data_IF_561921645307
#
_entry.id   IF_561921645307
#
_cell.length_a   1.000
_cell.length_b   1.000
_cell.length_c   1.000
_cell.angle_alpha   90.00
_cell.angle_beta   90.00
_cell.angle_gamma   90.00
#
_symmetry.space_group_name_H-M   'P 1'
#
loop_
_entity.id
_entity.type
_entity.pdbx_description
1 polymer ?
#
# COMPACT_ATOMS: atom_id res chain seq x y z
N UNK A 1 -35.67 -66.97 24.74
CA UNK A 1 -35.64 -68.63 24.26
C UNK A 1 -34.11 -68.25 24.04
N UNK A 2 -33.24 -68.79 24.75
CA UNK A 2 -32.13 -69.56 24.36
C UNK A 2 -30.59 -68.90 24.17
N UNK A 3 -29.93 -68.28 25.17
CA UNK A 3 -28.39 -68.87 25.07
C UNK A 3 -27.86 -69.82 24.23
N UNK A 4 -27.04 -69.41 24.30
CA UNK A 4 -25.45 -70.29 23.76
C UNK A 4 -24.40 -69.07 23.34
N UNK A 5 -23.71 -69.95 24.85
CA UNK A 5 -22.03 -69.41 24.93
C UNK A 5 -21.65 -70.07 24.10
N UNK A 6 -20.55 -69.68 24.06
CA UNK A 6 -19.23 -70.62 23.00
C UNK A 6 -17.53 -69.72 23.04
N UNK A 7 -16.42 -70.25 22.87
CA UNK A 7 -15.26 -70.27 24.20
C UNK A 7 -14.58 -69.72 23.77
N UNK A 8 -14.02 -68.78 24.86
CA UNK A 8 -12.36 -68.46 25.16
C UNK A 8 -11.43 -69.59 24.65
N UNK A 9 -10.20 -68.60 23.62
CA UNK A 9 -9.18 -69.20 23.38
C UNK A 9 -8.11 -68.26 23.70
N UNK A 10 -7.74 -67.99 24.69
CA UNK A 10 -6.20 -67.76 24.38
C UNK A 10 -5.16 -67.97 23.78
N UNK A 11 -4.32 -67.14 23.11
CA UNK A 11 -3.36 -67.19 22.79
C UNK A 11 -2.16 -65.81 22.84
N UNK A 12 -1.27 -66.25 23.73
CA UNK A 12 -0.19 -65.56 23.86
C UNK A 12 0.93 -65.13 23.00
N UNK A 13 1.07 -63.78 22.46
CA UNK A 13 2.15 -63.49 21.38
C UNK A 13 2.98 -62.44 21.97
N UNK A 14 4.09 -62.82 21.85
CA UNK A 14 5.55 -62.29 22.05
C UNK A 14 5.69 -60.73 21.81
N UNK A 15 6.29 -60.08 22.60
CA UNK A 15 6.57 -58.49 22.30
C UNK A 15 7.86 -59.11 21.80
N UNK A 16 8.29 -58.44 20.66
CA UNK A 16 9.22 -57.95 19.79
C UNK A 16 8.93 -56.20 19.81
N UNK A 17 10.37 -55.93 20.37
CA UNK A 17 10.63 -54.00 20.67
C UNK A 17 11.16 -53.94 19.45
N UNK A 18 10.56 -53.09 18.49
CA UNK A 18 11.03 -52.57 17.59
C UNK A 18 11.12 -50.83 17.66
N UNK A 19 12.15 -50.27 18.12
CA UNK A 19 12.79 -49.22 18.44
C UNK A 19 12.71 -48.31 16.72
N UNK A 20 11.87 -47.80 16.45
CA UNK A 20 11.25 -47.04 15.60
C UNK A 20 12.06 -45.65 15.89
N UNK A 21 13.75 -44.88 15.44
CA UNK A 21 13.83 -43.75 15.57
C UNK A 21 12.91 -42.86 14.70
N UNK A 22 12.59 -41.70 15.78
CA UNK A 22 11.35 -40.77 15.12
C UNK A 22 13.07 -39.47 14.91
N UNK A 23 13.22 -39.58 13.42
CA UNK A 23 13.85 -38.30 12.71
C UNK A 23 13.12 -37.47 13.01
N UNK A 24 13.29 -36.55 14.27
CA UNK A 24 12.65 -35.65 14.19
C UNK A 24 13.14 -34.39 13.29
N UNK A 25 12.25 -33.78 12.23
CA UNK A 25 12.43 -32.53 11.39
C UNK A 25 12.27 -31.37 12.18
N UNK A 26 13.21 -31.11 12.80
CA UNK A 26 13.39 -29.63 13.35
C UNK A 26 12.90 -28.70 12.12
N UNK A 27 12.00 -27.98 12.63
CA UNK A 27 11.16 -26.78 11.74
C UNK A 27 12.64 -25.89 11.66
N UNK A 28 13.40 -25.43 10.34
CA UNK A 28 14.12 -24.60 10.42
C UNK A 28 13.21 -23.18 10.18
N UNK A 29 13.61 -22.29 11.64
CA UNK A 29 13.24 -20.92 11.57
C UNK A 29 13.93 -20.82 10.52
N UNK A 30 13.03 -20.13 9.33
CA UNK A 30 13.09 -19.21 8.64
C UNK A 30 13.60 -17.56 9.42
N UNK A 31 14.75 -17.30 8.88
CA UNK A 31 14.62 -15.87 9.24
C UNK A 31 14.18 -15.01 9.37
N UNK A 32 12.62 -14.47 10.87
CA UNK A 32 12.55 -13.45 10.41
C UNK A 32 13.23 -12.67 9.97
N UNK A 33 12.79 -11.68 8.70
CA UNK A 33 13.18 -10.80 8.04
C UNK A 33 12.98 -9.23 9.08
N UNK A 34 13.90 -9.04 9.81
CA UNK A 34 13.87 -8.04 10.79
C UNK A 34 13.54 -6.69 10.00
N UNK A 35 12.66 -5.82 10.31
CA UNK A 35 11.78 -4.67 9.54
C UNK A 35 13.22 -3.58 9.34
N UNK A 36 13.70 -4.28 7.85
CA UNK A 36 15.02 -3.03 7.96
C UNK A 36 14.02 -1.50 7.65
N UNK A 37 14.12 -0.24 8.34
CA UNK A 37 14.19 0.93 8.44
C UNK A 37 13.55 0.91 6.80
N UNK A 38 12.60 1.77 6.91
CA UNK A 38 11.94 1.73 5.39
C UNK A 38 12.74 2.21 3.98
N UNK A 39 13.33 2.81 4.27
CA UNK A 39 14.62 3.71 3.38
C UNK A 39 15.23 2.37 2.41
N UNK A 40 15.58 1.15 3.34
CA UNK A 40 16.68 0.24 2.72
C UNK A 40 15.54 -0.61 1.74
N UNK A 41 14.09 -0.94 2.40
CA UNK A 41 13.48 -1.46 0.81
C UNK A 41 13.09 -0.59 -0.04
N UNK A 42 12.88 0.36 0.41
CA UNK A 42 12.52 1.00 -0.83
C UNK A 42 13.42 1.54 -2.03
N UNK A 43 15.06 1.30 -1.75
CA UNK A 43 16.33 1.46 -2.60
C UNK A 43 15.94 -0.34 -3.39
N UNK A 44 16.08 -0.98 -2.35
CA UNK A 44 15.61 -2.55 -3.03
C UNK A 44 14.76 -2.21 -4.42
N UNK A 45 13.29 -1.98 -3.50
CA UNK A 45 12.12 -1.88 -4.87
C UNK A 45 12.47 -1.09 -5.91
N UNK A 46 12.82 -0.22 -5.02
CA UNK A 46 13.24 0.72 -6.79
C UNK A 46 14.36 0.35 -8.43
N UNK A 47 15.33 -0.73 -7.30
CA UNK A 47 16.13 -1.05 -8.07
C UNK A 47 15.40 -2.60 -9.38
N UNK A 48 14.25 -2.43 -8.60
CA UNK A 48 13.22 -4.12 -9.21
C UNK A 48 12.35 -3.47 -10.28
N UNK A 49 11.72 -1.88 -10.26
CA UNK A 49 11.18 -1.43 -11.29
C UNK A 49 11.99 -1.07 -12.70
N UNK A 50 10.75 -1.47 -13.43
CA UNK A 50 10.94 -1.54 -14.75
C UNK A 50 11.37 -0.24 -15.10
N UNK A 51 12.39 -0.04 -16.15
CA UNK A 51 12.35 1.57 -16.55
C UNK A 51 12.03 1.39 -18.28
N UNK A 52 10.80 2.19 -18.44
CA UNK A 52 9.86 2.58 -19.59
C UNK A 52 9.79 3.92 -19.93
N UNK A 53 9.83 4.09 -21.58
CA UNK A 53 8.81 4.92 -21.69
C UNK A 53 7.75 5.60 -21.20
N UNK A 54 7.37 6.72 -20.69
CA UNK A 54 6.38 6.77 -20.60
C UNK A 54 4.79 6.70 -21.62
N UNK A 55 3.49 5.68 -21.22
CA UNK A 55 3.00 5.69 -22.53
C UNK A 55 2.35 6.28 -22.94
N UNK A 56 0.96 6.28 -23.74
CA UNK A 56 0.33 7.22 -24.31
C UNK A 56 -0.81 7.68 -23.51
N UNK A 57 -1.27 9.29 -23.53
CA UNK A 57 -2.40 9.22 -22.68
C UNK A 57 -3.61 8.94 -23.76
N UNK A 58 -3.64 8.42 -25.07
CA UNK A 58 -4.93 8.06 -25.68
C UNK A 58 -5.47 7.14 -24.90
N UNK A 59 -6.87 7.28 -25.38
CA UNK A 59 -7.99 6.92 -24.29
C UNK A 59 -8.02 6.97 -23.02
N UNK A 60 -7.41 7.96 -22.15
CA UNK A 60 -7.39 8.17 -20.61
C UNK A 60 -8.73 9.30 -20.73
N UNK A 61 -9.43 8.54 -19.33
CA UNK A 61 -10.27 9.00 -18.81
C UNK A 61 -9.98 8.91 -17.29
N UNK A 62 -10.43 9.84 -16.44
CA UNK A 62 -10.51 9.43 -14.88
C UNK A 62 -11.27 8.70 -14.63
N UNK A 63 -12.59 8.00 -15.29
CA UNK A 63 -13.46 7.69 -15.07
C UNK A 63 -13.17 6.48 -15.28
N UNK A 64 -11.78 5.57 -16.09
CA UNK A 64 -11.77 4.59 -16.27
C UNK A 64 -11.17 4.14 -14.70
N UNK A 65 -10.56 4.83 -13.84
CA UNK A 65 -10.36 4.80 -12.15
C UNK A 65 -11.50 4.83 -11.21
N UNK A 66 -12.59 4.01 -10.95
CA UNK A 66 -13.82 4.32 -10.50
C UNK A 66 -13.33 4.28 -9.08
N UNK A 67 -13.61 5.82 -8.79
CA UNK A 67 -13.07 6.33 -7.32
C UNK A 67 -14.34 7.01 -6.64
N UNK A 68 -14.46 6.94 -5.72
CA UNK A 68 -14.38 7.11 -3.97
C UNK A 68 -16.00 5.81 -4.20
N UNK A 69 -14.93 4.42 -3.73
CA UNK A 69 -15.77 3.41 -3.69
C UNK A 69 -16.91 4.04 -2.47
N UNK A 70 -18.17 3.20 -1.98
CA UNK A 70 -18.88 3.32 -0.88
C UNK A 70 -18.36 2.15 0.30
N UNK A 71 -18.22 2.97 1.34
CA UNK A 71 -17.77 1.75 2.03
C UNK A 71 -18.71 1.67 3.17
N UNK A 72 -20.23 1.60 2.92
CA UNK A 72 -21.11 1.50 3.17
C UNK A 72 -22.06 2.82 4.13
N UNK A 73 -23.44 2.74 4.47
CA UNK A 73 -24.19 3.72 5.59
C UNK A 73 -23.79 5.36 4.55
N UNK A 74 -23.83 5.44 3.17
CA UNK A 74 -23.76 6.10 2.75
C UNK A 74 -22.34 6.92 2.71
N UNK A 75 -21.12 6.63 3.37
CA UNK A 75 -19.68 6.73 2.80
C UNK A 75 -19.16 5.84 2.09
N UNK A 76 -17.57 6.90 2.07
CA UNK A 76 -16.74 6.24 1.08
C UNK A 76 -15.24 6.33 1.11
N UNK A 77 -14.94 5.70 0.48
CA UNK A 77 -13.08 6.05 0.71
C UNK A 77 -12.70 7.13 0.63
N UNK A 78 -12.98 8.05 0.49
CA UNK A 78 -12.93 9.86 0.69
C UNK A 78 -12.91 9.95 2.35
N UNK A 79 -14.01 9.62 2.61
CA UNK A 79 -14.69 9.62 4.36
C UNK A 79 -13.15 9.08 5.30
N UNK A 80 -13.18 7.58 4.64
CA UNK A 80 -12.15 6.98 5.45
C UNK A 80 -11.21 7.63 5.04
N UNK A 81 -10.35 7.89 4.41
CA UNK A 81 -8.86 8.74 4.32
C UNK A 81 -9.45 10.20 5.20
N UNK A 82 -10.05 10.93 4.99
CA UNK A 82 -10.19 11.90 5.89
C UNK A 82 -10.37 11.84 7.43
N UNK A 83 -11.15 10.89 7.93
CA UNK A 83 -11.06 10.06 9.18
C UNK A 83 -9.72 9.69 9.67
N UNK A 84 -8.97 8.83 8.99
CA UNK A 84 -7.43 8.26 9.00
C UNK A 84 -6.66 9.40 9.73
N UNK A 85 -6.61 10.64 8.42
CA UNK A 85 -5.64 11.40 8.70
C UNK A 85 -5.58 12.94 9.08
N UNK A 86 -6.94 12.74 10.06
CA UNK A 86 -7.31 14.27 10.66
C UNK A 86 -7.52 13.88 11.94
N UNK A 87 -7.76 15.27 12.57
CA UNK A 87 -6.97 14.95 14.09
C UNK A 87 -8.48 15.84 14.12
N UNK A 88 -9.22 15.20 15.74
CA UNK A 88 -10.56 15.75 15.85
C UNK A 88 -11.73 15.61 14.98
N UNK A 89 -11.66 14.82 14.38
CA UNK A 89 -12.71 14.87 13.38
C UNK A 89 -13.98 14.70 13.76
N UNK A 90 -15.16 15.90 13.14
CA UNK A 90 -16.58 15.59 13.56
C UNK A 90 -17.08 14.95 12.43
N UNK A 91 -18.14 14.17 12.79
CA UNK A 91 -18.79 13.05 11.72
C UNK A 91 -20.48 13.32 11.74
N UNK A 92 -20.88 13.54 10.47
CA UNK A 92 -22.67 13.74 10.50
C UNK A 92 -22.82 12.19 9.95
N UNK A 93 -23.51 11.01 10.98
CA UNK A 93 -23.39 10.03 10.35
C UNK A 93 -21.83 9.36 9.99
N UNK A 94 -21.69 8.91 9.25
CA UNK A 94 -20.26 8.54 8.78
C UNK A 94 -19.30 10.20 7.64
N UNK A 95 -20.40 11.05 7.37
CA UNK A 95 -19.43 11.84 6.53
C UNK A 95 -18.58 12.84 7.36
N UNK A 96 -17.66 13.19 6.82
CA UNK A 96 -16.39 13.86 7.89
C UNK A 96 -17.21 15.44 7.18
N UNK A 97 -17.62 16.03 8.13
CA UNK A 97 -17.88 17.73 8.16
C UNK A 97 -17.18 18.62 9.28
N UNK A 98 -16.27 18.18 9.55
CA UNK A 98 -15.01 18.57 10.28
C UNK A 98 -14.17 18.29 10.84
N UNK A 99 -12.98 18.90 11.35
CA UNK A 99 -11.38 18.26 11.78
C UNK A 99 -10.68 18.84 11.93
N UNK A 100 -9.27 18.48 11.92
CA UNK A 100 -7.88 19.45 11.30
C UNK A 100 -6.93 18.68 10.86
N UNK A 101 -6.48 18.89 9.69
CA UNK A 101 -5.27 17.71 9.20
C UNK A 101 -4.31 19.52 8.94
N UNK A 102 -3.50 18.54 8.61
CA UNK A 102 -1.90 19.21 8.39
C UNK A 102 -1.49 18.53 7.23
N UNK A 103 -1.03 19.37 6.14
CA UNK A 103 -0.62 18.62 5.16
C UNK A 103 0.60 18.60 5.04
N UNK A 104 1.27 17.32 4.68
CA UNK A 104 2.40 16.91 4.90
C UNK A 104 3.48 17.14 3.50
N UNK A 105 2.78 17.98 2.05
CA UNK A 105 3.64 18.50 1.73
C UNK A 105 3.80 19.95 1.62
N UNK A 106 3.02 20.58 2.22
CA UNK A 106 3.51 22.22 2.58
C UNK A 106 3.41 22.47 3.81
N UNK A 107 2.64 22.45 5.09
CA UNK A 107 2.71 22.42 6.02
C UNK A 107 1.18 23.03 6.80
N UNK A 108 0.56 23.31 5.80
CA UNK A 108 -0.52 23.88 5.83
C UNK A 108 -1.52 23.43 6.30
N UNK A 109 -2.36 23.84 7.46
CA UNK A 109 -3.79 22.99 8.12
C UNK A 109 -4.74 23.68 7.38
N UNK A 110 -6.00 22.51 7.97
CA UNK A 110 -7.15 23.33 7.32
C UNK A 110 -8.42 22.60 8.46
N UNK A 111 -9.36 22.82 8.61
CA UNK A 111 -10.34 22.73 9.88
C UNK A 111 -11.55 22.30 8.77
N UNK A 112 -11.99 22.48 7.21
CA UNK A 112 -12.87 22.66 6.88
C UNK A 112 -12.46 21.28 6.05
N UNK A 113 -13.04 20.66 5.68
CA UNK A 113 -12.80 19.29 4.90
C UNK A 113 -12.53 19.38 3.21
N UNK A 114 -13.46 20.41 3.19
CA UNK A 114 -13.56 21.18 1.85
C UNK A 114 -12.28 21.37 1.05
N UNK A 115 -11.67 22.24 2.00
CA UNK A 115 -9.94 22.35 1.75
C UNK A 115 -8.71 21.47 1.53
N UNK A 116 -9.49 20.22 2.19
CA UNK A 116 -8.15 18.87 2.03
C UNK A 116 -8.59 18.17 0.86
N UNK A 117 -7.69 17.64 -0.36
CA UNK A 117 -7.70 16.82 -0.90
C UNK A 117 -7.60 15.86 -0.89
N UNK A 118 -7.77 14.49 -1.45
CA UNK A 118 -7.33 13.31 -1.05
C UNK A 118 -6.57 13.10 -2.37
N UNK A 119 -5.08 12.93 -2.22
CA UNK A 119 -4.13 12.88 -3.03
C UNK A 119 -3.50 11.63 -3.45
N UNK A 120 -3.63 10.62 -4.84
CA UNK A 120 -3.49 9.66 -5.24
C UNK A 120 -1.92 10.06 -5.23
N UNK A 121 -1.22 9.07 -4.52
CA UNK A 121 0.67 9.06 -4.19
C UNK A 121 1.29 9.06 -5.91
N UNK A 122 1.04 7.87 -6.17
CA UNK A 122 0.66 7.59 -8.00
C UNK A 122 -0.74 8.09 -8.18
N UNK A 123 -0.51 9.22 -9.38
CA UNK A 123 -1.76 10.31 -9.98
C UNK A 123 -2.20 9.23 -10.80
N UNK A 124 -3.57 9.09 -11.31
CA UNK A 124 -4.19 7.92 -11.80
C UNK A 124 -3.82 8.08 -13.31
N UNK A 125 -3.30 9.41 -13.44
CA UNK A 125 -2.99 9.43 -15.05
C UNK A 125 -1.36 9.31 -15.43
N UNK A 126 -0.56 9.38 -14.47
CA UNK A 126 0.58 8.77 -14.30
C UNK A 126 0.92 7.12 -14.11
N UNK A 127 -0.30 6.45 -13.83
CA UNK A 127 0.00 5.09 -13.54
C UNK A 127 -0.75 4.72 -15.19
N UNK A 128 -1.51 5.64 -15.74
CA UNK A 128 -2.00 5.22 -16.87
C UNK A 128 -1.09 4.90 -17.55
N UNK A 129 -0.25 6.12 -18.06
CA UNK A 129 0.84 6.13 -18.49
C UNK A 129 2.08 4.99 -18.60
N UNK A 130 2.20 4.48 -16.49
CA UNK A 130 2.97 3.39 -16.31
C UNK A 130 2.63 2.28 -16.26
N UNK A 131 1.55 1.68 -17.43
CA UNK A 131 0.71 0.22 -17.80
C UNK A 131 -0.53 -0.30 -17.15
N UNK A 132 -1.04 1.10 -16.62
CA UNK A 132 -2.39 0.61 -15.91
C UNK A 132 -3.51 1.03 -17.05
N UNK A 133 -3.36 1.59 -18.26
CA UNK A 133 -4.07 1.60 -19.47
C UNK A 133 -4.24 -0.11 -19.66
N UNK A 134 -3.23 -1.02 -19.44
CA UNK A 134 -3.28 -2.34 -20.04
C UNK A 134 -4.21 -3.10 -18.78
N UNK A 135 -4.50 -2.54 -18.01
CA UNK A 135 -5.80 -2.58 -16.99
C UNK A 135 -7.38 -3.24 -17.53
N UNK A 136 -7.97 -3.47 -16.58
CA UNK A 136 -9.83 -3.55 -16.50
C UNK A 136 -10.15 -2.31 -15.93
N UNK A 137 -11.05 -2.08 -15.48
CA UNK A 137 -11.49 -1.32 -14.59
C UNK A 137 -11.24 -1.39 -13.15
N UNK A 138 -11.90 -2.83 -12.94
CA UNK A 138 -12.37 -2.99 -11.70
C UNK A 138 -10.71 -2.85 -10.81
N UNK A 139 -9.23 -3.45 -11.43
CA UNK A 139 -8.42 -3.26 -11.29
C UNK A 139 -7.72 -1.87 -10.99
N UNK A 140 -8.03 -1.31 -12.10
CA UNK A 140 -8.13 0.82 -12.08
C UNK A 140 -8.66 1.13 -10.94
N UNK A 141 -10.20 0.55 -10.67
CA UNK A 141 -11.08 0.92 -9.26
C UNK A 141 -9.80 0.41 -8.02
N UNK A 142 -9.31 -0.81 -7.86
CA UNK A 142 -8.71 -1.30 -6.56
C UNK A 142 -7.17 0.04 -6.67
N UNK A 143 -6.93 0.32 -7.78
CA UNK A 143 -6.04 0.77 -7.27
C UNK A 143 -6.12 2.34 -6.74
N UNK A 144 -6.81 2.79 -7.53
CA UNK A 144 -7.63 4.01 -6.93
C UNK A 144 -8.16 4.29 -5.64
N UNK A 145 -8.65 3.39 -4.98
CA UNK A 145 -9.52 3.13 -3.67
C UNK A 145 -8.32 2.13 -2.98
N UNK A 146 -7.22 2.37 -3.17
CA UNK A 146 -5.92 1.18 -2.26
C UNK A 146 -5.62 2.20 -0.91
N UNK A 147 -6.53 1.75 0.08
CA UNK A 147 -6.14 2.17 1.25
C UNK A 147 -5.22 1.03 2.55
N UNK A 148 -4.84 0.16 1.81
CA UNK A 148 -3.92 -0.61 2.05
C UNK A 148 -1.95 -0.23 1.97
N UNK A 149 -2.26 0.38 1.14
CA UNK A 149 -0.24 0.91 0.48
C UNK A 149 -0.83 2.49 1.21
N UNK A 150 0.43 3.29 1.02
CA UNK A 150 0.46 4.69 0.83
C UNK A 150 -0.19 5.24 -0.60
N UNK A 151 -1.26 5.14 -1.08
CA UNK A 151 -1.95 5.51 -2.60
C UNK A 151 -2.58 6.82 -2.42
N UNK A 152 -3.16 6.25 -0.63
CA UNK A 152 -4.32 7.74 -0.44
C UNK A 152 -3.61 8.55 0.85
N UNK A 153 -3.36 9.82 0.50
CA UNK A 153 -3.33 10.53 1.39
C UNK A 153 -4.26 12.13 1.86
N UNK A 154 -4.73 12.28 2.76
CA UNK A 154 -4.77 14.14 3.09
C UNK A 154 -4.03 14.97 3.04
N UNK A 155 -4.30 15.83 2.02
CA UNK A 155 -3.11 17.03 1.77
C UNK A 155 -3.91 18.09 1.65
N UNK A 156 -3.19 19.50 1.50
CA UNK A 156 -4.20 20.90 1.05
C UNK A 156 -4.46 20.60 -0.45
N UNK A 157 -5.46 21.07 -0.83
CA UNK A 157 -5.96 21.39 -2.18
C UNK A 157 -5.09 21.95 -3.07
N UNK A 158 -4.27 22.91 -2.18
CA UNK A 158 -3.64 24.03 -3.55
C UNK A 158 -2.35 22.84 -3.92
N UNK A 159 -1.51 21.85 -2.83
CA UNK A 159 -0.31 21.21 -3.20
C UNK A 159 -0.72 20.07 -3.82
N UNK A 160 -2.30 19.54 -3.84
CA UNK A 160 -2.57 18.19 -4.65
C UNK A 160 -2.70 18.63 -6.25
N UNK A 161 -3.11 20.16 -6.65
CA UNK A 161 -3.29 20.95 -7.69
C UNK A 161 -2.05 21.06 -8.33
N UNK A 162 -1.30 21.48 -7.53
CA UNK A 162 -0.09 22.06 -7.89
C UNK A 162 0.79 20.79 -8.63
N UNK A 163 0.93 19.65 -7.96
CA UNK A 163 1.07 17.97 -8.29
C UNK A 163 0.51 17.94 -9.13
N UNK A 164 -1.03 17.69 -9.66
CA UNK A 164 -1.41 17.14 -10.80
C UNK A 164 -0.72 16.05 -11.08
N UNK A 165 -0.67 15.47 -12.16
CA UNK A 165 0.04 14.42 -13.09
C UNK A 165 1.09 14.20 -12.85
N UNK A 166 2.14 14.97 -12.23
CA UNK A 166 3.21 15.20 -12.21
C UNK A 166 4.33 13.72 -11.66
N UNK A 167 5.19 13.67 -12.32
CA UNK A 167 6.31 12.34 -11.28
C UNK A 167 7.44 13.45 -10.58
N UNK A 168 8.00 12.73 -9.75
CA UNK A 168 9.35 13.41 -8.44
C UNK A 168 9.85 13.85 -9.21
N UNK A 169 10.54 14.11 -10.89
CA UNK A 169 11.27 14.37 -11.49
C UNK A 169 10.97 15.86 -11.81
N UNK A 170 9.05 16.73 -11.67
CA UNK A 170 8.93 17.60 -12.27
C UNK A 170 8.02 17.86 -10.90
N UNK A 171 7.85 17.62 -10.06
CA UNK A 171 7.02 17.81 -8.80
C UNK A 171 7.75 17.53 -7.69
N UNK A 172 7.94 17.71 -6.53
CA UNK A 172 8.54 17.57 -5.09
C UNK A 172 7.47 18.27 -4.27
N UNK A 173 7.03 18.09 -2.92
CA UNK A 173 6.60 18.60 -2.08
C UNK A 173 7.49 19.82 -1.41
N UNK A 174 7.01 20.75 -0.98
CA UNK A 174 7.43 22.24 -0.68
C UNK A 174 8.04 22.03 1.06
N UNK A 175 7.17 20.74 1.52
CA UNK A 175 7.91 20.14 2.97
C UNK A 175 9.16 19.50 2.35
N UNK A 176 10.68 19.97 2.36
CA UNK A 176 11.82 18.76 2.28
C UNK A 176 11.33 17.68 3.52
N UNK A 177 11.14 17.74 4.59
CA UNK A 177 11.03 16.56 5.69
C UNK A 177 10.58 15.69 4.97
N UNK A 178 9.32 15.52 4.43
CA UNK A 178 8.86 14.92 3.42
C UNK A 178 9.37 13.91 2.49
N UNK A 179 10.40 14.46 1.54
CA UNK A 179 10.89 14.18 0.74
C UNK A 179 11.05 12.52 0.48
N UNK A 180 12.23 11.95 1.69
CA UNK A 180 12.07 10.83 2.09
C UNK A 180 10.58 9.76 2.41
N UNK A 181 10.02 10.25 2.70
CA UNK A 181 8.54 9.38 2.99
C UNK A 181 7.70 9.25 1.63
N UNK A 182 7.89 10.31 0.68
CA UNK A 182 7.29 10.63 -0.69
C UNK A 182 7.73 9.79 -1.59
N UNK A 183 9.08 9.61 -1.36
CA UNK A 183 9.72 8.80 -2.37
C UNK A 183 9.52 7.52 -1.67
N UNK A 184 9.39 6.59 -0.86
CA UNK A 184 9.28 5.34 0.10
C UNK A 184 7.92 5.13 -0.61
N UNK A 185 6.56 6.04 -0.55
CA UNK A 185 5.19 5.66 -0.74
C UNK A 185 5.22 5.62 -2.32
N UNK A 186 6.06 6.54 -3.02
CA UNK A 186 5.66 6.22 -4.61
C UNK A 186 6.02 4.95 -5.11
N UNK A 187 6.99 4.71 -4.30
CA UNK A 187 8.28 3.46 -4.86
C UNK A 187 7.10 2.27 -4.14
N UNK A 188 7.03 2.48 -3.40
CA UNK A 188 6.17 1.01 -2.34
C UNK A 188 4.90 1.08 -3.39
N UNK A 189 4.18 2.30 -3.75
CA UNK A 189 2.88 1.65 -4.59
C UNK A 189 3.24 1.56 -5.99
N UNK A 190 4.28 1.88 -6.73
CA UNK A 190 4.53 1.48 -8.12
C UNK A 190 5.06 0.17 -8.20
N UNK A 191 5.61 -0.65 -7.19
CA UNK A 191 6.52 -1.81 -6.95
C UNK A 191 5.42 -2.99 -6.57
N UNK A 192 4.52 -2.53 -5.44
CA UNK A 192 2.91 -3.32 -5.46
C UNK A 192 2.16 -3.32 -6.96
N UNK A 193 2.34 -2.41 -7.54
CA UNK A 193 1.10 -2.13 -9.03
C UNK A 193 2.08 -2.54 -9.94
N UNK A 194 2.88 -3.13 -9.92
CA UNK A 194 4.32 -3.42 -11.61
C UNK A 194 4.29 -2.87 -12.11
N UNK A 195 4.32 -0.96 -11.72
CA UNK A 195 4.00 0.24 -12.91
C UNK A 195 5.20 0.46 -12.78
N UNK A 196 5.56 0.84 -14.29
CA UNK A 196 7.13 1.32 -14.94
C UNK A 196 7.44 2.67 -14.33
N UNK A 197 8.53 2.96 -14.38
CA UNK A 197 9.39 4.36 -14.07
C UNK A 197 10.04 4.63 -15.33
N UNK A 198 9.79 6.21 -15.45
CA UNK A 198 10.60 7.05 -16.72
C UNK A 198 12.05 6.53 -16.09
N UNK A 199 13.19 6.91 -16.86
CA UNK A 199 14.58 7.25 -16.02
C UNK A 199 14.99 8.70 -15.63
N UNK A 200 13.94 9.11 -15.90
CA UNK A 200 13.98 10.99 -15.04
C UNK A 200 13.23 10.78 -13.71
N UNK A 201 12.35 9.94 -13.79
CA UNK A 201 11.38 9.38 -12.25
C UNK A 201 12.59 8.30 -11.45
N UNK A 202 12.73 7.35 -12.14
CA UNK A 202 14.03 6.79 -11.29
C UNK A 202 15.35 7.74 -10.97
N UNK A 203 15.42 8.63 -11.53
CA UNK A 203 16.56 9.27 -10.89
C UNK A 203 16.70 9.92 -10.29
N UNK A 204 15.02 11.24 -10.11
CA UNK A 204 14.61 11.50 -8.98
C UNK A 204 14.47 11.00 -7.74
N UNK A 205 13.97 9.30 -7.69
CA UNK A 205 13.24 8.72 -6.62
C UNK A 205 14.84 8.49 -5.96
N UNK A 206 15.51 8.18 -6.56
CA UNK A 206 17.26 7.65 -6.24
C UNK A 206 17.51 8.79 -5.50
N UNK A 207 17.71 9.97 -6.23
CA UNK A 207 18.11 11.34 -5.50
C UNK A 207 17.31 11.86 -4.01
N UNK A 208 16.11 11.50 -3.97
CA UNK A 208 15.20 11.66 -2.40
C UNK A 208 15.49 10.37 -2.02
N UNK A 209 15.75 9.30 -2.38
CA UNK A 209 16.61 8.11 -1.20
C UNK A 209 17.51 8.14 -0.55
N UNK A 210 18.57 8.60 -1.17
CA UNK A 210 20.00 9.23 -1.22
C UNK A 210 20.44 10.26 -0.02
N UNK A 211 19.20 10.94 0.07
CA UNK A 211 19.02 11.97 1.41
C UNK A 211 18.59 11.41 2.46
N UNK A 212 18.01 10.16 2.62
CA UNK A 212 17.60 9.37 3.67
C UNK A 212 18.59 9.14 4.48
N UNK A 213 18.70 9.69 5.74
CA UNK A 213 19.34 9.14 6.89
C UNK A 213 18.67 7.79 7.38
N UNK A 214 19.50 6.65 7.33
CA UNK A 214 19.57 5.33 7.69
C UNK A 214 19.36 5.70 9.41
N UNK A 215 18.55 6.23 10.13
CA UNK A 215 18.59 5.75 11.50
C UNK A 215 17.07 7.41 11.74
N UNK A 216 16.03 7.72 11.35
CA UNK A 216 14.51 8.66 11.71
C UNK A 216 13.26 7.60 12.17
N UNK A 217 13.76 7.03 13.11
CA UNK A 217 12.32 5.81 13.88
C UNK A 217 12.45 6.77 15.01
N UNK A 218 11.28 7.53 15.03
CA UNK A 218 10.73 8.39 16.01
C UNK A 218 9.38 8.14 15.65
#
# INVERSE_FOLDING_TARGET
MRTTSGPRVAVAALAAALTLGVAGCVPQDEPEASPSGGGGNAVEQLGQLTVATAGSMKGYSRNHFPHWRGTGKNCDVRDSILQRDGKDVKLSGCNVVGGRWESVYDGRSAADPSQVDIDHMVPLANAWRSGADEWDDAKRGDFANDTTRPQLLAVSASSNRSKGDQDPSQWKPANRSYWCKYAESWVTVKHYWRLTVTSAEKAALTDMLGGCTVGSAS
#
